data_IF_529912392867
#
_entry.id   IF_529912392867
#
_cell.length_a   1.000
_cell.length_b   1.000
_cell.length_c   1.000
_cell.angle_alpha   90.00
_cell.angle_beta   90.00
_cell.angle_gamma   90.00
#
_symmetry.space_group_name_H-M   'P 1'
#
loop_
_entity.id
_entity.type
_entity.pdbx_description
1 polymer ?
#
# COMPACT_ATOMS: atom_id res chain seq x y z
N UNK A 1 -11.19 -29.02 11.06
CA UNK A 1 -10.73 -29.10 10.17
C UNK A 1 -10.10 -27.88 10.66
N UNK A 2 -8.76 -27.68 11.43
CA UNK A 2 -8.18 -26.69 11.99
C UNK A 2 -7.92 -26.04 10.53
N UNK A 3 -7.46 -24.81 10.25
CA UNK A 3 -7.18 -24.06 8.92
C UNK A 3 -5.69 -23.57 9.05
N UNK A 4 -5.02 -23.56 8.64
CA UNK A 4 -3.41 -23.34 8.66
C UNK A 4 -3.22 -21.60 8.73
N UNK A 5 -2.14 -21.52 9.18
CA UNK A 5 -1.62 -19.93 9.90
C UNK A 5 -1.76 -19.33 8.00
N UNK A 6 -0.87 -19.80 7.46
CA UNK A 6 -0.97 -19.74 6.51
C UNK A 6 -2.15 -19.02 5.37
N UNK A 7 -3.28 -19.96 5.77
CA UNK A 7 -4.11 -19.65 4.83
C UNK A 7 -5.21 -18.32 5.67
N UNK A 8 -5.14 -18.61 7.48
CA UNK A 8 -5.47 -17.20 7.63
C UNK A 8 -4.81 -15.91 7.83
N UNK A 9 -3.62 -16.06 7.67
CA UNK A 9 -2.89 -14.97 7.15
C UNK A 9 -3.71 -14.44 5.81
N UNK A 10 -3.38 -15.26 4.71
CA UNK A 10 -3.98 -14.91 3.30
C UNK A 10 -5.54 -14.31 3.17
N UNK A 11 -6.77 -15.16 4.11
CA UNK A 11 -7.82 -14.64 4.41
C UNK A 11 -8.37 -13.37 4.89
N UNK A 12 -6.97 -12.68 6.17
CA UNK A 12 -7.03 -11.45 6.46
C UNK A 12 -6.54 -10.41 5.59
N UNK A 13 -5.68 -10.80 4.79
CA UNK A 13 -4.62 -10.10 3.89
C UNK A 13 -5.29 -9.79 2.83
N UNK A 14 -5.84 -10.58 2.14
CA UNK A 14 -6.79 -10.93 0.72
C UNK A 14 -8.25 -10.15 1.11
N UNK A 15 -8.75 -10.27 2.15
CA UNK A 15 -10.10 -9.37 2.14
C UNK A 15 -9.54 -7.94 2.37
N UNK A 16 -8.65 -7.67 2.97
CA UNK A 16 -8.13 -6.31 3.19
C UNK A 16 -7.93 -5.58 2.01
N UNK A 17 -7.08 -6.16 0.94
CA UNK A 17 -6.52 -5.59 0.16
C UNK A 17 -7.47 -5.61 -1.26
N UNK A 18 -8.40 -6.54 -0.99
CA UNK A 18 -9.86 -6.71 -2.23
C UNK A 18 -10.64 -5.61 -1.76
N UNK A 19 -10.77 -4.86 -0.17
CA UNK A 19 -11.45 -3.35 0.12
C UNK A 19 -11.00 -2.54 -0.38
N UNK A 20 -9.41 -2.41 0.11
CA UNK A 20 -8.59 -1.51 -0.76
C UNK A 20 -8.77 -1.08 -2.38
N UNK A 21 -8.47 -1.98 -2.97
CA UNK A 21 -8.39 -1.82 -4.56
C UNK A 21 -9.86 -1.99 -4.78
N UNK A 22 -10.67 -2.53 -4.13
CA UNK A 22 -12.32 -2.39 -5.07
C UNK A 22 -12.98 -0.95 -4.30
N UNK A 23 -12.91 -0.08 -3.75
CA UNK A 23 -12.96 1.05 -2.99
C UNK A 23 -12.07 2.07 -4.33
N UNK A 24 -10.60 1.66 -4.27
CA UNK A 24 -9.98 2.54 -4.81
C UNK A 24 -10.58 2.44 -6.57
N UNK A 25 -11.15 1.31 -7.46
CA UNK A 25 -11.60 1.34 -8.39
C UNK A 25 -13.11 1.72 -8.62
N UNK A 26 -13.71 1.41 -7.57
CA UNK A 26 -14.81 2.39 -7.15
C UNK A 26 -15.24 4.26 -7.27
N UNK A 27 -13.77 4.64 -6.69
CA UNK A 27 -13.79 6.36 -6.60
C UNK A 27 -13.07 6.63 -8.14
N UNK A 28 -12.44 6.33 -8.30
CA UNK A 28 -11.96 5.85 -9.94
C UNK A 28 -13.42 6.38 -10.83
N UNK A 29 -13.96 4.86 -11.20
CA UNK A 29 -15.72 5.22 -11.91
C UNK A 29 -16.20 5.87 -11.04
N UNK A 30 -16.54 6.61 -9.75
CA UNK A 30 -17.60 7.72 -9.62
C UNK A 30 -17.18 8.63 -10.13
N UNK A 31 -15.78 9.27 -9.89
CA UNK A 31 -15.00 9.92 -10.60
C UNK A 31 -14.89 10.44 -11.57
N UNK A 32 -14.98 9.48 -12.14
CA UNK A 32 -15.50 9.99 -14.12
C UNK A 32 -16.71 9.94 -14.34
N UNK A 33 -17.53 9.08 -13.77
CA UNK A 33 -19.29 9.68 -13.62
C UNK A 33 -19.63 11.13 -13.26
N UNK A 34 -18.74 11.53 -12.37
CA UNK A 34 -19.23 12.82 -11.87
C UNK A 34 -18.43 14.14 -12.86
N UNK A 35 -16.97 13.72 -13.30
CA UNK A 35 -16.58 15.20 -14.14
C UNK A 35 -17.54 15.10 -15.74
N UNK A 36 -18.11 13.46 -16.42
CA UNK A 36 -18.51 13.44 -17.40
C UNK A 36 -20.26 14.29 -17.35
N UNK A 37 -20.53 14.36 -16.04
CA UNK A 37 -21.90 15.44 -15.66
C UNK A 37 -21.80 16.41 -15.36
N UNK A 38 -20.20 17.48 -14.96
CA UNK A 38 -20.45 18.48 -14.54
C UNK A 38 -20.22 18.60 -12.98
N UNK A 39 -20.61 17.55 -12.26
CA UNK A 39 -20.98 17.28 -10.92
C UNK A 39 -19.52 17.10 -10.29
N UNK A 40 -19.39 17.21 -8.92
CA UNK A 40 -18.21 17.11 -7.92
C UNK A 40 -18.98 15.78 -7.40
N UNK A 41 -17.64 15.36 -6.96
CA UNK A 41 -17.80 13.77 -5.92
C UNK A 41 -17.01 14.38 -4.47
N UNK A 42 -16.92 14.22 -4.22
CA UNK A 42 -16.12 14.01 -2.60
C UNK A 42 -15.71 15.91 -2.26
N UNK A 43 -16.63 16.53 -2.98
CA UNK A 43 -16.34 18.21 -2.89
C UNK A 43 -15.10 18.20 -4.04
N UNK A 44 -15.18 17.89 -4.71
CA UNK A 44 -13.63 17.64 -5.77
C UNK A 44 -14.28 18.10 -7.03
N UNK A 45 -14.12 19.56 -8.24
CA UNK A 45 -13.98 19.41 -9.34
C UNK A 45 -12.96 18.54 -9.90
N UNK A 46 -13.22 18.30 -11.14
CA UNK A 46 -11.99 17.28 -12.00
C UNK A 46 -12.22 17.99 -13.35
N UNK A 47 -10.63 18.13 -13.63
CA UNK A 47 -10.76 18.95 -15.31
C UNK A 47 -10.04 17.87 -15.66
N UNK A 48 -10.68 17.62 -17.32
CA UNK A 48 -9.94 17.05 -18.16
C UNK A 48 -8.53 17.77 -18.62
N UNK A 49 -7.62 17.25 -18.65
CA UNK A 49 -6.49 17.97 -19.01
C UNK A 49 -5.50 16.44 -19.84
N UNK A 50 -4.81 17.52 -21.21
CA UNK A 50 -4.11 16.55 -21.88
C UNK A 50 -2.92 16.09 -21.06
N UNK A 51 -2.79 14.57 -21.37
CA UNK A 51 -1.37 14.00 -20.58
C UNK A 51 -0.16 14.06 -21.89
N UNK A 52 0.70 13.75 -21.37
CA UNK A 52 2.11 13.82 -22.45
C UNK A 52 1.95 13.01 -23.85
N UNK A 53 0.61 12.08 -23.27
CA UNK A 53 0.68 11.40 -24.81
C UNK A 53 -0.45 11.90 -26.11
N UNK A 54 -1.03 13.01 -25.89
CA UNK A 54 -1.87 13.69 -25.87
C UNK A 54 -3.66 13.09 -25.75
N UNK A 55 -3.60 12.03 -24.87
CA UNK A 55 -5.25 11.43 -24.31
C UNK A 55 -5.72 12.65 -23.42
N UNK A 56 -6.83 12.64 -23.49
CA UNK A 56 -7.76 13.10 -22.30
C UNK A 56 -8.07 12.18 -21.20
N UNK A 57 -7.14 12.99 -20.18
CA UNK A 57 -6.76 12.46 -18.48
C UNK A 57 -7.95 13.14 -17.45
N UNK A 58 -8.22 12.50 -16.28
CA UNK A 58 -8.91 12.84 -15.74
C UNK A 58 -8.38 13.58 -14.07
N UNK A 59 -8.07 14.71 -14.11
CA UNK A 59 -6.98 15.17 -12.84
C UNK A 59 -8.57 16.31 -11.74
N UNK A 60 -8.11 16.01 -10.63
CA UNK A 60 -8.75 16.84 -9.72
C UNK A 60 -8.11 17.99 -9.78
N UNK A 61 -9.06 18.98 -9.55
CA UNK A 61 -8.42 20.75 -9.47
C UNK A 61 -8.28 20.83 -8.15
N UNK A 62 -8.83 20.49 -7.17
CA UNK A 62 -8.49 21.02 -6.12
C UNK A 62 -8.48 19.95 -4.99
N UNK A 63 -7.99 20.00 -3.80
CA UNK A 63 -8.01 19.08 -3.24
C UNK A 63 -8.82 19.32 -1.78
N UNK A 64 -9.84 18.76 -1.67
CA UNK A 64 -11.07 19.09 -0.99
C UNK A 64 -10.77 18.82 0.92
N UNK A 65 -11.06 19.75 1.89
CA UNK A 65 -10.77 19.42 3.01
C UNK A 65 -11.48 18.08 4.00
N UNK A 66 -12.04 17.42 3.03
CA UNK A 66 -12.74 16.20 3.28
C UNK A 66 -11.92 15.15 3.04
N UNK A 67 -11.05 15.24 2.11
CA UNK A 67 -10.19 14.30 1.30
C UNK A 67 -9.24 14.41 1.76
N UNK A 68 -8.28 15.57 2.37
CA UNK A 68 -7.36 15.67 3.37
C UNK A 68 -7.54 15.49 5.04
N UNK A 69 -8.35 14.96 5.23
CA UNK A 69 -9.28 14.78 6.77
C UNK A 69 -9.22 13.06 6.45
N UNK A 70 -9.36 12.56 5.37
CA UNK A 70 -9.29 11.05 4.91
C UNK A 70 -7.95 10.81 4.69
N UNK A 71 -7.48 11.44 4.38
CA UNK A 71 -5.73 11.42 4.32
C UNK A 71 -4.91 10.79 5.46
N UNK A 72 -5.36 11.88 6.51
CA UNK A 72 -4.97 12.06 7.90
C UNK A 72 -5.73 10.86 8.86
N UNK A 73 -6.65 10.66 8.51
CA UNK A 73 -7.39 8.99 9.13
C UNK A 73 -6.84 7.68 8.62
N UNK A 74 -6.17 8.02 7.20
CA UNK A 74 -5.69 6.81 7.16
C UNK A 74 -3.99 6.54 7.63
N UNK A 75 -3.75 8.11 8.01
CA UNK A 75 -2.13 7.60 7.95
C UNK A 75 -2.33 7.51 9.72
N UNK A 76 -2.89 8.07 10.21
CA UNK A 76 -2.99 7.97 11.86
C UNK A 76 -3.82 6.09 12.01
N UNK A 77 -4.46 5.78 11.50
CA UNK A 77 -5.36 4.44 11.85
C UNK A 77 -4.21 3.53 10.81
N UNK A 78 -2.85 3.68 10.35
CA UNK A 78 -2.16 2.82 9.18
C UNK A 78 -1.09 2.52 11.14
N UNK A 79 -0.45 3.78 11.49
CA UNK A 79 0.00 3.54 12.49
C UNK A 79 -0.21 2.83 13.86
N UNK A 80 -1.76 3.44 14.15
CA UNK A 80 -2.78 2.33 14.96
C UNK A 80 -2.67 1.45 14.90
N UNK A 81 -2.40 0.54 13.77
CA UNK A 81 -2.68 -0.84 13.27
C UNK A 81 -1.15 -1.57 13.74
N UNK A 82 -0.59 -1.10 13.55
CA UNK A 82 0.78 -0.96 14.32
C UNK A 82 1.00 -1.57 15.59
N UNK A 83 0.78 -0.99 16.43
CA UNK A 83 0.22 -1.11 17.80
C UNK A 83 -0.66 -2.32 17.79
N UNK A 84 -1.57 -1.47 17.59
CA UNK A 84 -3.14 -2.66 18.29
C UNK A 84 -2.72 -4.10 17.73
N UNK A 85 -2.18 -4.36 16.90
CA UNK A 85 -1.97 -6.02 16.27
C UNK A 85 -1.09 -6.76 17.27
N UNK A 86 -0.42 -6.05 18.42
CA UNK A 86 0.14 -6.38 19.37
C UNK A 86 -0.49 -6.61 20.39
N UNK A 87 -1.78 -6.27 20.68
CA UNK A 87 -2.65 -6.33 22.09
C UNK A 87 -3.57 -6.99 21.77
N UNK A 88 -4.50 -6.97 20.48
CA UNK A 88 -5.58 -7.69 20.39
C UNK A 88 -6.04 -7.85 19.08
N UNK A 89 -6.76 -9.06 18.86
CA UNK A 89 -6.96 -9.23 17.51
C UNK A 89 -8.28 -8.31 17.07
N UNK A 90 -8.61 -8.23 17.77
CA UNK A 90 -10.40 -7.30 17.47
C UNK A 90 -9.66 -5.93 16.80
N UNK A 91 -8.75 -5.46 17.91
CA UNK A 91 -8.37 -4.24 17.61
C UNK A 91 -7.62 -3.59 16.82
N UNK A 92 -6.63 -4.46 16.20
CA UNK A 92 -5.14 -4.80 14.76
C UNK A 92 -6.73 -5.22 13.96
N UNK A 93 -8.28 -5.97 14.14
CA UNK A 93 -8.90 -6.04 12.71
C UNK A 93 -9.72 -5.23 12.26
N UNK A 94 -10.23 -4.24 13.76
CA UNK A 94 -10.65 -2.40 13.16
C UNK A 94 -9.68 -1.74 12.55
N UNK A 95 -8.77 -1.73 12.91
CA UNK A 95 -7.69 -0.22 12.69
C UNK A 95 -7.18 -0.85 11.15
N UNK A 96 -6.73 -2.36 11.04
CA UNK A 96 -6.56 -2.45 9.69
C UNK A 96 -7.75 -1.93 8.59
N UNK A 97 -9.23 -2.49 8.94
CA UNK A 97 -10.50 -2.46 8.45
C UNK A 97 -10.26 -0.63 7.78
N UNK A 98 -10.26 0.19 8.79
CA UNK A 98 -10.54 1.34 9.10
C UNK A 98 -8.67 2.15 8.06
N UNK A 99 -8.00 1.62 8.30
CA UNK A 99 -7.12 2.19 7.32
C UNK A 99 -7.19 1.34 5.89
N UNK A 100 -7.91 0.56 5.79
CA UNK A 100 -8.27 -0.04 4.21
C UNK A 100 -9.42 0.98 3.60
N UNK A 101 -10.51 1.41 4.42
CA UNK A 101 -11.57 1.53 4.25
C UNK A 101 -11.25 3.30 3.56
N UNK A 102 -10.15 3.93 4.15
CA UNK A 102 -9.46 5.69 3.98
C UNK A 102 -8.71 5.18 2.86
N UNK A 103 -7.73 4.01 3.07
CA UNK A 103 -6.74 4.10 2.00
C UNK A 103 -7.27 3.91 0.60
N UNK A 104 -8.84 2.71 0.34
CA UNK A 104 -8.81 3.03 -0.87
C UNK A 104 -9.53 4.51 -1.88
N UNK A 105 -10.30 5.38 -1.37
CA UNK A 105 -10.13 6.45 -1.61
C UNK A 105 -9.15 7.58 -1.78
N UNK A 106 -8.28 7.41 -0.92
CA UNK A 106 -6.26 8.12 -0.98
C UNK A 106 -5.89 7.78 -2.40
N UNK A 107 -5.83 6.27 -2.63
CA UNK A 107 -5.15 5.94 -3.69
C UNK A 107 -6.13 6.17 -4.99
N UNK A 108 -7.00 5.73 -4.50
CA UNK A 108 -8.07 6.53 -6.21
C UNK A 108 -7.63 8.15 -6.56
N UNK A 109 -7.32 8.72 -5.48
CA UNK A 109 -7.33 10.08 -5.69
C UNK A 109 -5.95 10.31 -6.78
N UNK A 110 -5.09 9.44 -6.09
CA UNK A 110 -3.24 9.72 -6.15
C UNK A 110 -3.24 9.19 -7.76
N UNK A 111 -4.03 8.03 -8.06
CA UNK A 111 -4.17 7.52 -9.26
C UNK A 111 -4.84 8.08 -10.36
N UNK A 112 -5.90 9.43 -10.29
CA UNK A 112 -6.85 10.07 -11.30
C UNK A 112 -5.32 11.59 -11.12
N UNK A 113 -4.49 12.00 -10.04
CA UNK A 113 -3.57 12.55 -9.95
C UNK A 113 -2.65 12.34 -11.49
N UNK A 114 -1.86 10.96 -11.03
CA UNK A 114 -1.47 10.50 -12.32
C UNK A 114 -1.73 10.00 -13.31
N UNK A 115 -1.26 9.90 -14.37
CA UNK A 115 -1.56 9.38 -15.57
C UNK A 115 -2.36 8.22 -15.22
N UNK A 116 -3.47 7.68 -15.80
CA UNK A 116 -4.17 6.53 -15.34
C UNK A 116 -3.70 5.54 -16.11
N UNK A 117 -3.08 4.89 -17.19
CA UNK A 117 -2.26 4.08 -17.55
C UNK A 117 -0.91 3.87 -16.48
N UNK A 118 -0.24 4.78 -16.37
CA UNK A 118 0.84 4.72 -15.52
C UNK A 118 0.18 4.47 -13.85
N UNK A 119 -0.76 4.71 -13.62
CA UNK A 119 -1.24 3.96 -12.41
C UNK A 119 -1.44 2.53 -12.23
N UNK A 120 -2.62 2.20 -13.69
CA UNK A 120 -2.71 0.72 -13.77
C UNK A 120 -1.44 0.18 -13.70
N UNK A 121 -0.19 0.47 -14.61
CA UNK A 121 0.80 -0.28 -14.67
C UNK A 121 1.41 -0.36 -13.06
N UNK A 122 1.35 0.69 -12.45
CA UNK A 122 2.48 0.48 -10.81
C UNK A 122 1.18 -0.71 -9.93
N UNK A 123 0.03 -1.00 -10.27
CA UNK A 123 -0.45 -2.29 -9.90
C UNK A 123 -0.33 -3.22 -10.22
N UNK A 124 -0.15 -3.13 -11.65
CA UNK A 124 0.43 -4.46 -11.76
C UNK A 124 1.69 -5.23 -11.76
N UNK A 125 2.25 -3.88 -11.76
CA UNK A 125 3.75 -4.44 -11.40
C UNK A 125 3.90 -5.03 -9.62
N UNK A 126 2.68 -4.40 -8.66
CA UNK A 126 3.28 -4.51 -6.85
C UNK A 126 2.67 -5.60 -7.06
N UNK A 127 1.53 -5.88 -8.00
CA UNK A 127 0.98 -7.62 -7.94
C UNK A 127 1.82 -8.96 -8.02
N UNK A 128 2.77 -8.59 -9.13
CA UNK A 128 3.84 -9.34 -9.76
C UNK A 128 4.76 -9.60 -9.11
N UNK A 129 5.52 -8.28 -8.36
CA UNK A 129 6.17 -8.36 -7.66
C UNK A 129 6.01 -9.14 -6.05
N UNK A 130 4.82 -8.83 -5.70
CA UNK A 130 3.67 -9.77 -4.23
C UNK A 130 4.23 -10.91 -4.29
N UNK A 131 3.33 -11.51 -5.65
CA UNK A 131 3.43 -12.92 -6.29
C UNK A 131 4.72 -13.69 -6.13
N UNK A 132 5.81 -12.70 -6.90
CA UNK A 132 7.15 -13.78 -6.66
C UNK A 132 7.87 -13.27 -5.65
N UNK A 133 8.01 -12.36 -4.69
CA UNK A 133 7.99 -12.31 -3.29
C UNK A 133 7.47 -13.56 -2.55
N UNK A 134 5.89 -14.16 -2.60
CA UNK A 134 5.47 -14.87 -1.97
C UNK A 134 5.82 -16.18 -2.54
N UNK A 135 5.69 -16.74 -3.67
CA UNK A 135 6.48 -17.40 -3.86
C UNK A 135 7.80 -17.80 -3.43
N UNK A 136 8.47 -17.18 -3.83
CA UNK A 136 10.12 -17.16 -3.18
C UNK A 136 9.99 -17.21 -1.27
N UNK A 137 9.36 -16.80 -0.74
CA UNK A 137 9.49 -16.29 0.10
C UNK A 137 9.13 -17.60 1.32
N UNK A 138 7.72 -18.24 0.74
CA UNK A 138 6.97 -19.32 1.07
C UNK A 138 7.78 -20.74 0.44
N UNK A 139 8.50 -20.73 -0.36
CA UNK A 139 8.92 -22.21 -1.09
C UNK A 139 10.19 -22.26 -1.49
N UNK A 140 11.13 -20.98 -1.44
CA UNK A 140 12.36 -20.95 -1.74
C UNK A 140 13.15 -21.98 -1.06
N UNK A 141 13.04 -22.53 0.37
CA UNK A 141 13.78 -22.71 1.44
C UNK A 141 15.09 -22.02 1.84
N UNK A 142 14.74 -20.88 1.12
CA UNK A 142 16.04 -19.67 1.55
C UNK A 142 15.65 -19.03 2.85
N UNK A 143 17.03 -19.35 3.61
CA UNK A 143 16.90 -18.36 4.84
C UNK A 143 17.12 -16.72 5.04
N UNK A 144 15.81 -16.32 5.37
CA UNK A 144 15.19 -14.32 5.00
C UNK A 144 15.78 -13.66 6.80
N UNK A 145 15.43 -14.64 7.85
CA UNK A 145 15.37 -14.55 8.74
C UNK A 145 16.46 -13.13 9.23
N UNK A 146 18.14 -13.54 8.65
CA UNK A 146 18.85 -12.29 8.91
C UNK A 146 19.01 -11.41 8.75
N UNK A 147 17.67 -10.57 7.51
CA UNK A 147 17.85 -10.11 7.17
C UNK A 147 17.32 -8.82 8.11
N UNK A 148 16.28 -9.30 8.94
CA UNK A 148 14.93 -8.54 9.83
C UNK A 148 16.26 -7.35 10.01
N UNK A 149 17.36 -7.05 10.75
CA UNK A 149 17.98 -6.18 11.40
C UNK A 149 18.39 -5.11 9.92
N UNK A 150 18.87 -5.54 8.81
CA UNK A 150 19.37 -4.73 8.17
C UNK A 150 18.21 -4.05 7.28
N UNK A 151 17.33 -4.65 7.02
CA UNK A 151 15.83 -3.81 6.92
C UNK A 151 15.21 -2.91 7.82
N UNK A 152 15.44 -3.08 8.59
CA UNK A 152 15.12 -2.23 10.09
C UNK A 152 16.14 -0.60 10.18
N UNK A 153 17.12 -1.15 9.87
CA UNK A 153 17.89 0.11 9.66
C UNK A 153 17.74 0.68 8.35
N UNK A 154 17.55 0.13 7.19
CA UNK A 154 17.11 0.97 5.69
C UNK A 154 15.74 1.62 5.67
N UNK A 155 14.60 0.79 6.60
CA UNK A 155 13.49 1.71 6.88
C UNK A 155 13.77 2.89 7.41
N UNK A 156 14.16 2.71 8.97
CA UNK A 156 14.28 4.24 9.58
C UNK A 156 15.12 5.28 8.51
N UNK A 157 16.26 4.79 7.70
CA UNK A 157 16.85 5.63 6.59
C UNK A 157 15.86 5.93 5.70
N UNK A 158 14.71 5.48 5.14
CA UNK A 158 13.97 5.79 4.30
C UNK A 158 13.55 6.59 5.05
N UNK A 159 12.42 6.26 6.12
CA UNK A 159 11.69 7.70 6.65
C UNK A 159 12.62 8.76 7.01
N UNK A 160 13.70 9.04 7.32
CA UNK A 160 14.59 10.17 7.58
C UNK A 160 14.32 10.82 6.34
N UNK A 161 14.85 9.93 5.29
CA UNK A 161 14.95 10.73 3.61
C UNK A 161 13.49 11.42 3.53
N UNK A 162 12.48 10.53 3.75
CA UNK A 162 11.12 10.76 3.83
C UNK A 162 10.90 12.51 4.49
N UNK A 163 10.85 12.29 5.60
CA UNK A 163 11.09 13.53 6.54
C UNK A 163 11.76 15.07 5.81
N UNK A 164 12.90 14.44 5.57
CA UNK A 164 14.35 15.81 4.57
C UNK A 164 13.24 16.05 3.76
N UNK A 165 12.82 15.27 3.20
CA UNK A 165 11.64 15.99 1.99
C UNK A 165 10.79 16.89 1.89
N UNK A 166 10.52 16.61 3.22
CA UNK A 166 9.33 17.26 3.90
C UNK A 166 9.81 18.75 3.89
N UNK A 167 10.97 19.15 4.14
CA UNK A 167 11.69 20.47 4.28
C UNK A 167 12.31 21.15 3.33
N UNK A 168 12.24 20.20 2.22
CA UNK A 168 13.10 20.57 1.17
C UNK A 168 12.62 20.12 -0.03
N UNK A 169 13.06 21.38 -1.10
CA UNK A 169 12.61 20.92 -2.77
C UNK A 169 13.66 20.25 -3.25
N UNK A 170 13.30 19.10 -3.06
CA UNK A 170 13.82 17.60 -3.79
C UNK A 170 13.38 18.05 -5.08
N UNK A 171 14.46 18.22 -5.67
CA UNK A 171 14.46 17.18 -7.45
C UNK A 171 13.57 16.34 -7.87
N UNK A 172 12.55 15.67 -9.18
CA UNK A 172 12.03 15.25 -9.54
C UNK A 172 12.93 13.88 -9.76
N UNK A 173 14.07 13.97 -9.93
CA UNK A 173 14.83 12.50 -10.36
C UNK A 173 15.59 11.97 -8.66
N UNK A 174 15.58 12.80 -7.97
CA UNK A 174 15.84 12.32 -6.59
C UNK A 174 14.91 11.83 -6.32
N UNK A 175 13.44 12.30 -5.96
CA UNK A 175 12.71 12.22 -5.59
C UNK A 175 12.32 10.47 -6.06
N UNK A 176 12.23 9.98 -7.48
CA UNK A 176 12.41 8.99 -8.37
C UNK A 176 13.39 7.72 -7.56
N UNK A 177 14.59 8.38 -7.52
CA UNK A 177 15.42 7.33 -7.03
C UNK A 177 15.33 7.07 -5.68
N UNK A 178 14.62 8.02 -4.58
CA UNK A 178 14.39 7.26 -3.68
C UNK A 178 13.12 6.25 -3.44
N UNK A 179 12.05 6.52 -4.22
CA UNK A 179 11.39 5.74 -5.09
C UNK A 179 11.41 4.43 -5.15
N UNK A 180 12.71 4.46 -6.18
CA UNK A 180 12.93 3.22 -6.56
C UNK A 180 14.02 2.57 -5.51
N UNK A 181 14.56 2.89 -4.46
CA UNK A 181 15.20 3.02 -3.43
C UNK A 181 14.43 1.73 -2.19
N UNK A 182 12.88 2.51 -2.38
CA UNK A 182 12.33 2.18 -1.44
C UNK A 182 11.30 1.32 -1.93
N UNK A 183 11.17 0.70 -3.20
CA UNK A 183 10.55 -0.09 -3.78
C UNK A 183 10.91 -1.64 -3.61
N UNK A 184 12.66 -1.41 -3.72
CA UNK A 184 13.69 -2.57 -3.75
C UNK A 184 13.32 -3.14 -2.17
N UNK A 185 13.39 -1.80 -1.13
CA UNK A 185 13.31 -2.06 0.28
C UNK A 185 12.27 -3.21 0.60
N UNK A 186 11.24 -2.54 0.34
CA UNK A 186 9.57 -3.44 0.47
C UNK A 186 9.09 -4.67 -0.14
N UNK A 187 10.03 -4.82 -1.46
CA UNK A 187 10.23 -5.87 -2.05
C UNK A 187 11.12 -7.40 -0.97
N UNK A 188 12.32 -6.41 -0.77
CA UNK A 188 12.68 -7.21 0.52
C UNK A 188 11.98 -7.47 1.53
N UNK A 189 11.47 -6.39 2.19
CA UNK A 189 10.23 -6.92 3.64
C UNK A 189 9.54 -7.95 3.18
N UNK A 190 8.58 -7.85 1.83
CA UNK A 190 7.66 -9.04 1.36
C UNK A 190 8.70 -10.39 1.50
N UNK A 191 9.92 -10.51 1.02
CA UNK A 191 10.51 -11.82 1.13
C UNK A 191 10.61 -12.31 2.48
N UNK A 192 11.40 -11.46 3.04
CA UNK A 192 11.82 -11.68 4.81
C UNK A 192 10.07 -11.94 5.17
N UNK A 193 9.11 -11.23 5.12
CA UNK A 193 7.53 -11.47 5.97
C UNK A 193 6.96 -13.15 5.52
N UNK A 194 6.91 -13.18 4.35
CA UNK A 194 6.62 -14.28 3.43
C UNK A 194 7.37 -15.63 4.35
N UNK A 195 8.84 -15.70 4.17
CA UNK A 195 9.52 -16.37 4.79
C UNK A 195 8.92 -16.64 6.53
N UNK A 196 9.31 -15.78 7.22
CA UNK A 196 8.97 -16.08 8.54
C UNK A 196 7.61 -16.11 8.69
N UNK A 197 6.68 -16.32 7.62
CA UNK A 197 5.17 -16.86 7.98
C UNK A 197 5.61 -18.44 7.36
N UNK A 198 6.24 -18.91 6.57
CA UNK A 198 6.56 -19.92 6.65
C UNK A 198 7.13 -21.24 7.85
N UNK A 199 8.47 -20.17 8.38
CA UNK A 199 8.92 -20.79 9.31
C UNK A 199 7.81 -20.70 10.27
N UNK A 200 6.76 -19.74 10.71
CA UNK A 200 6.12 -19.88 12.08
C UNK A 200 5.19 -21.25 11.96
N UNK A 201 4.48 -21.05 10.37
CA UNK A 201 3.86 -22.23 10.38
C UNK A 201 4.54 -23.77 10.32
N UNK A 202 6.07 -23.87 10.15
CA UNK A 202 6.53 -25.30 10.14
C UNK A 202 6.63 -25.32 12.24
N UNK A 203 6.87 -24.17 12.64
CA UNK A 203 6.96 -24.31 13.96
C UNK A 203 5.35 -24.55 14.67
N UNK A 204 4.40 -25.31 13.79
CA UNK A 204 3.15 -25.15 14.92
C UNK A 204 2.04 -24.17 15.19
N UNK A 205 2.89 -22.61 14.86
CA UNK A 205 1.96 -22.08 15.07
C UNK A 205 0.75 -21.70 14.52
N UNK A 206 -0.21 -22.03 14.53
CA UNK A 206 -1.76 -21.71 14.44
C UNK A 206 -2.82 -20.68 15.19
N UNK A 207 -2.30 -19.22 15.48
CA UNK A 207 -3.83 -18.62 15.77
C UNK A 207 -4.00 -17.87 15.10
N UNK A 208 -5.23 -17.12 15.34
CA UNK A 208 -5.58 -16.14 14.40
C UNK A 208 -4.43 -14.27 14.68
N UNK A 209 -4.30 -14.20 16.04
CA UNK A 209 -3.04 -13.11 16.11
C UNK A 209 -1.69 -13.47 15.82
N UNK A 210 -1.43 -14.32 15.33
CA UNK A 210 0.04 -14.31 14.89
C UNK A 210 -0.56 -14.26 13.18
N UNK A 211 -1.43 -14.27 12.25
CA UNK A 211 -1.79 -14.53 11.55
C UNK A 211 -2.33 -12.88 11.41
N UNK A 212 -3.23 -12.55 11.96
CA UNK A 212 -2.89 -10.93 12.19
C UNK A 212 -1.62 -10.08 11.67
N UNK A 213 -0.80 -10.46 12.94
CA UNK A 213 0.52 -10.09 13.09
C UNK A 213 1.13 -10.10 11.69
N UNK A 214 1.45 -11.27 11.02
CA UNK A 214 1.95 -11.22 9.61
C UNK A 214 0.84 -10.26 8.44
N UNK A 215 -0.12 -10.35 8.98
CA UNK A 215 -1.15 -9.99 7.60
C UNK A 215 -0.80 -8.76 7.33
N UNK A 216 -0.86 -7.85 8.72
CA UNK A 216 -0.70 -6.07 9.03
C UNK A 216 1.16 -5.98 8.32
N UNK A 217 1.95 -7.02 9.20
CA UNK A 217 3.27 -6.38 7.92
C UNK A 217 3.19 -6.75 6.60
N UNK A 218 3.08 -7.82 5.98
CA UNK A 218 2.39 -7.53 4.92
C UNK A 218 1.98 -6.79 3.78
N UNK A 219 0.64 -6.68 4.73
CA UNK A 219 -0.32 -5.24 4.15
C UNK A 219 0.80 -4.15 3.79
N UNK A 220 1.10 -3.64 4.78
CA UNK A 220 2.17 -2.21 5.10
C UNK A 220 3.21 -2.61 3.77
N UNK A 221 3.57 -3.50 4.14
CA UNK A 221 4.82 -3.94 2.80
C UNK A 221 4.26 -3.86 1.53
N UNK A 222 3.01 -4.16 0.81
CA UNK A 222 2.57 -4.24 -0.45
C UNK A 222 1.79 -2.45 -0.57
N UNK A 223 1.51 -2.28 -0.02
CA UNK A 223 0.97 -0.88 0.19
C UNK A 223 2.12 0.14 0.07
N UNK A 224 3.00 0.09 0.78
CA UNK A 224 4.08 1.15 0.72
C UNK A 224 5.09 0.49 -0.61
N UNK A 225 4.68 -0.34 -1.18
CA UNK A 225 5.60 -1.08 -2.07
C UNK A 225 5.02 -0.27 -3.98
N UNK A 226 3.55 -0.16 -3.18
CA UNK A 226 2.56 0.21 -4.09
C UNK A 226 2.82 1.57 -4.49
N UNK A 227 3.42 2.32 -3.33
CA UNK A 227 3.37 3.64 -2.83
C UNK A 227 4.63 4.00 -3.66
N UNK A 228 5.27 3.42 -3.53
CA UNK A 228 6.81 3.64 -3.92
C UNK A 228 6.71 3.18 -6.08
N UNK A 229 6.19 2.42 -6.02
CA UNK A 229 5.96 2.30 -7.34
C UNK A 229 5.56 3.26 -8.10
N UNK A 230 4.63 3.65 -7.51
CA UNK A 230 3.65 4.85 -8.20
C UNK A 230 4.84 5.98 -8.10
N UNK A 231 4.95 6.51 -6.93
CA UNK A 231 5.81 7.96 -7.13
C UNK A 231 7.22 7.56 -8.15
N UNK A 232 8.14 6.57 -7.93
CA UNK A 232 9.02 6.16 -9.20
C UNK A 232 8.34 6.33 -10.54
N UNK A 233 7.24 6.31 -11.19
CA UNK A 233 6.27 6.55 -12.25
C UNK A 233 6.08 7.71 -12.29
N UNK A 234 5.77 8.94 -11.67
CA UNK A 234 5.20 9.81 -11.58
C UNK A 234 6.37 10.88 -12.18
N UNK A 235 5.71 11.70 -13.52
CA UNK A 235 6.99 11.86 -13.62
C UNK A 235 6.77 14.02 -13.61
#
# INVERSE_FOLDING_TARGET
>A
METSLIFKTFVILGFQLTLVFGICLFVIKMSRTAASKGSQFMGITFSERTNSRGELDLQPDDTSAGFQVLTWVWIASMFAMVYTQSFSLTWGLITMTISSLSLGPVLGMIMLNMDENDGLRALRLTILITFGAGAIGLYSGLDFSGLGIYLFYALIGLILLRLVMLFTKFASGQRRLIAIGGAILFTLFLLYDFNRLAAMNNQGVNNWEAALRIAVSLYLDIINLLLEILEAMDN
#
